data_IF_815834612926
#
_entry.id   IF_815834612926
#
_cell.length_a   1.000
_cell.length_b   1.000
_cell.length_c   1.000
_cell.angle_alpha   90.00
_cell.angle_beta   90.00
_cell.angle_gamma   90.00
#
_symmetry.space_group_name_H-M   'P 1'
#
loop_
_entity.id
_entity.type
_entity.pdbx_description
1 polymer ?
#
# COMPACT_ATOMS: atom_id res chain seq x y z
N UNK A 1 8.32 -23.28 8.03
CA UNK A 1 7.64 -22.21 7.55
C UNK A 1 8.75 -21.20 7.04
N UNK A 2 9.09 -20.64 6.38
CA UNK A 2 10.00 -19.13 6.74
C UNK A 2 8.95 -18.57 6.33
N UNK A 3 8.88 -17.29 6.59
CA UNK A 3 7.88 -16.13 6.66
C UNK A 3 8.65 -15.46 5.14
N UNK A 4 8.14 -15.43 3.61
CA UNK A 4 8.32 -14.49 2.97
C UNK A 4 8.26 -13.13 3.08
N UNK A 5 9.54 -12.85 3.02
CA UNK A 5 9.97 -11.18 3.29
C UNK A 5 9.13 -10.21 2.55
N UNK A 6 8.02 -9.70 3.54
CA UNK A 6 7.49 -8.65 3.13
C UNK A 6 7.73 -8.19 1.67
N UNK A 7 6.46 -8.28 0.76
CA UNK A 7 7.14 -7.65 -0.42
C UNK A 7 7.09 -5.47 -0.40
N UNK A 8 7.48 -5.32 -0.86
CA UNK A 8 7.96 -3.63 -1.24
C UNK A 8 7.18 -3.09 -1.25
N UNK A 9 5.79 -3.92 -2.20
CA UNK A 9 4.67 -3.10 -1.91
C UNK A 9 3.59 -2.83 -1.05
N UNK A 10 3.79 -3.65 -0.35
CA UNK A 10 3.21 -3.86 0.88
C UNK A 10 3.34 -3.24 2.07
N UNK A 11 5.16 -3.22 2.43
CA UNK A 11 5.83 -2.06 2.78
C UNK A 11 5.43 -0.61 2.87
N UNK A 12 5.53 -0.44 1.33
CA UNK A 12 5.14 1.17 0.87
C UNK A 12 3.90 1.63 1.27
N UNK A 13 2.73 0.64 1.06
CA UNK A 13 1.05 0.29 1.45
C UNK A 13 1.12 1.18 2.88
N UNK A 14 1.87 0.26 3.61
CA UNK A 14 1.92 0.55 5.08
C UNK A 14 2.27 1.78 6.15
N UNK A 15 3.56 2.31 5.13
CA UNK A 15 4.07 3.50 5.06
C UNK A 15 3.28 4.51 4.88
N UNK A 16 2.31 4.32 3.76
CA UNK A 16 1.46 5.41 3.30
C UNK A 16 0.13 5.00 4.15
N UNK A 17 0.09 4.09 4.28
CA UNK A 17 -1.48 4.14 5.65
C UNK A 17 -1.08 5.26 6.78
N UNK A 18 0.01 4.77 7.15
CA UNK A 18 0.74 5.98 8.68
C UNK A 18 0.69 7.17 8.36
N UNK A 19 1.09 7.42 7.13
CA UNK A 19 0.95 8.78 6.81
C UNK A 19 -0.11 10.07 6.56
N UNK A 20 -1.45 8.86 5.86
CA UNK A 20 -2.41 9.21 5.54
C UNK A 20 -3.13 9.16 7.10
N UNK A 21 -3.17 8.71 8.19
CA UNK A 21 -3.56 8.24 9.23
C UNK A 21 -3.01 9.75 10.03
N UNK A 22 -1.78 10.16 10.30
CA UNK A 22 -1.31 11.00 10.39
C UNK A 22 -1.21 12.56 10.09
N UNK A 23 -2.19 12.52 9.24
CA UNK A 23 -3.33 13.69 8.33
C UNK A 23 -2.50 14.23 7.12
N UNK A 24 -0.90 13.36 6.79
CA UNK A 24 -0.12 13.85 5.72
C UNK A 24 -0.91 14.14 4.33
N UNK A 25 -0.38 14.89 3.29
CA UNK A 25 -1.43 15.17 2.04
C UNK A 25 -0.92 14.17 1.35
N UNK A 26 -1.86 13.29 0.20
CA UNK A 26 -1.36 12.34 -1.02
C UNK A 26 0.02 12.57 -1.58
N UNK A 27 -0.33 14.37 -1.89
CA UNK A 27 1.18 14.61 -2.83
C UNK A 27 2.62 14.77 -1.80
N UNK A 28 2.69 14.57 -0.53
CA UNK A 28 3.52 14.74 0.26
C UNK A 28 4.06 12.86 0.39
N UNK A 29 2.54 12.18 0.28
CA UNK A 29 2.82 10.48 0.68
C UNK A 29 3.45 10.04 -0.41
N UNK A 30 3.18 10.59 -1.36
CA UNK A 30 3.66 9.93 -2.98
C UNK A 30 5.09 10.13 -2.90
N UNK A 31 5.82 11.29 -2.21
CA UNK A 31 6.85 11.39 -2.62
C UNK A 31 7.80 10.43 -1.49
N UNK A 32 7.07 10.71 -0.18
CA UNK A 32 7.60 10.15 0.96
C UNK A 32 7.95 8.48 0.87
N UNK A 33 6.82 7.80 -0.47
CA UNK A 33 6.97 6.02 -0.20
C UNK A 33 7.34 5.79 -1.99
N UNK A 34 7.95 6.98 -2.78
CA UNK A 34 7.94 6.70 -4.08
C UNK A 34 7.62 6.23 -5.05
N UNK A 35 5.43 6.41 -5.10
CA UNK A 35 4.95 6.15 -6.08
C UNK A 35 3.93 7.22 -6.58
N UNK A 36 3.08 7.01 -7.55
CA UNK A 36 2.40 8.16 -8.15
C UNK A 36 1.34 8.87 -7.50
N UNK A 37 1.25 9.92 -7.42
CA UNK A 37 0.33 10.72 -6.85
C UNK A 37 -1.34 10.08 -6.83
N UNK A 38 -1.87 9.42 -8.00
CA UNK A 38 -2.89 9.07 -8.42
C UNK A 38 -3.01 7.83 -7.09
N UNK A 39 -1.87 6.78 -7.25
CA UNK A 39 -2.45 5.96 -6.50
C UNK A 39 -2.64 5.72 -4.96
N UNK A 40 -1.91 6.80 -4.18
CA UNK A 40 -2.06 7.73 -3.22
C UNK A 40 -3.40 8.03 -2.95
N UNK A 41 -4.13 8.51 -3.80
CA UNK A 41 -5.57 8.91 -3.53
C UNK A 41 -6.62 7.60 -3.96
N UNK A 42 -6.25 6.58 -4.55
CA UNK A 42 -7.00 5.06 -4.51
C UNK A 42 -6.45 4.51 -3.17
N UNK A 43 -5.45 4.49 -2.95
CA UNK A 43 -4.71 4.21 -1.59
C UNK A 43 -5.71 4.79 -0.12
N UNK A 44 -6.17 5.98 -0.50
CA UNK A 44 -6.64 6.92 0.74
C UNK A 44 -7.91 6.42 0.52
N UNK A 45 -9.08 6.44 -0.50
CA UNK A 45 -9.96 5.93 -0.54
C UNK A 45 -10.26 4.74 -0.19
N UNK A 46 -9.44 3.57 -0.39
CA UNK A 46 -9.84 2.00 0.59
C UNK A 46 -8.97 2.28 1.69
N UNK A 47 -8.61 3.43 2.05
CA UNK A 47 -8.69 3.37 3.51
C UNK A 47 -9.50 3.74 4.16
N UNK A 48 -9.93 4.53 3.38
CA UNK A 48 -11.14 5.45 3.78
C UNK A 48 -12.41 5.04 4.01
N UNK A 49 -12.99 3.95 3.20
CA UNK A 49 -13.63 2.81 3.15
C UNK A 49 -13.44 1.43 4.06
N UNK A 50 -12.32 0.72 3.92
CA UNK A 50 -12.04 -0.34 4.96
C UNK A 50 -10.82 -0.47 5.26
N UNK A 51 -10.36 0.59 5.86
CA UNK A 51 -9.22 0.41 6.47
C UNK A 51 -7.85 0.03 6.29
N UNK A 52 -7.29 -0.39 6.95
CA UNK A 52 -5.77 -1.18 6.52
C UNK A 52 -5.74 -2.37 5.71
N UNK A 53 -6.99 -3.83 6.32
CA UNK A 53 -6.88 -4.00 5.51
C UNK A 53 -7.48 -3.77 4.21
N UNK A 54 -8.47 -3.17 3.66
CA UNK A 54 -8.66 -2.99 2.45
C UNK A 54 -7.76 -2.47 1.52
N UNK A 55 -6.96 -1.81 2.05
CA UNK A 55 -5.47 -1.17 2.03
C UNK A 55 -4.34 -2.55 1.69
N UNK A 56 -4.43 -3.15 2.62
CA UNK A 56 -3.39 -4.09 2.26
C UNK A 56 -3.86 -5.55 1.55
N UNK A 57 -5.01 -5.69 1.14
CA UNK A 57 -5.85 -6.53 0.00
C UNK A 57 -5.05 -6.04 -1.45
N UNK A 58 -5.18 -4.77 -1.34
CA UNK A 58 -4.70 -4.00 -2.84
C UNK A 58 -3.35 -5.22 -3.58
N UNK A 59 -3.56 -5.76 -4.56
CA UNK A 59 -2.11 -7.00 -5.05
C UNK A 59 -1.27 -6.03 -5.41
N UNK A 60 -0.36 -6.04 -5.19
CA UNK A 60 1.20 -5.92 -6.02
C UNK A 60 0.85 -5.56 -7.06
N UNK A 61 1.51 -4.65 -7.69
CA UNK A 61 1.70 -4.05 -9.06
C UNK A 61 2.30 -5.18 -9.91
N UNK A 62 1.42 -6.27 -10.38
CA UNK A 62 1.87 -7.72 -11.27
C UNK A 62 1.22 -8.65 -11.05
N UNK A 63 1.21 -9.66 -11.87
CA UNK A 63 -0.05 -10.92 -11.71
C UNK A 63 0.50 -11.66 -10.77
N UNK A 64 -0.31 -12.38 -9.73
CA UNK A 64 0.23 -12.97 -8.14
C UNK A 64 1.33 -13.76 -8.86
N UNK A 65 2.38 -13.76 -8.58
CA UNK A 65 3.40 -15.27 -8.44
C UNK A 65 2.36 -16.70 -8.25
N UNK A 66 1.73 -16.97 -9.46
CA UNK A 66 1.83 -18.59 -9.17
C UNK A 66 2.64 -19.65 -9.15
N UNK A 67 3.21 -19.88 -7.70
CA UNK A 67 3.60 -21.15 -7.77
C UNK A 67 2.80 -21.76 -6.12
N UNK A 68 2.30 -22.63 -6.51
CA UNK A 68 1.51 -23.82 -5.62
C UNK A 68 2.91 -24.12 -5.32
N UNK A 69 3.34 -24.26 -4.19
CA UNK A 69 4.19 -25.23 -3.51
C UNK A 69 3.71 -26.51 -2.63
#
# INVERSE_FOLDING_TARGET
>A
MAKKPMDEATKKRLRAARMLKAGKGPAEVALAVGVARQTVYTWKRLLDEGGIDALRAVPGRGRPARLDA
#
